data_IF_125315160935
#
_entry.id   IF_125315160935
#
_cell.length_a   1.000
_cell.length_b   1.000
_cell.length_c   1.000
_cell.angle_alpha   90.00
_cell.angle_beta   90.00
_cell.angle_gamma   90.00
#
_symmetry.space_group_name_H-M   'P 1'
#
loop_
_entity.id
_entity.type
_entity.pdbx_description
1 polymer ?
#
# COMPACT_ATOMS: atom_id res chain seq x y z
N UNK A 1 23.02 -11.51 17.72
CA UNK A 1 22.88 -10.71 16.57
C UNK A 1 22.52 -9.55 16.95
N UNK A 2 22.72 -7.87 16.43
CA UNK A 2 22.38 -7.10 17.40
C UNK A 2 21.04 -6.56 17.24
N UNK A 3 20.17 -6.37 17.53
CA UNK A 3 19.16 -5.79 17.17
C UNK A 3 19.34 -4.29 17.08
N UNK A 4 19.29 -3.59 15.15
CA UNK A 4 19.55 -2.06 15.12
C UNK A 4 18.14 -1.89 15.75
N UNK A 5 18.19 -0.67 16.29
CA UNK A 5 17.18 0.47 16.96
C UNK A 5 16.82 1.47 15.32
N UNK A 6 15.78 0.40 14.81
CA UNK A 6 14.75 1.42 13.68
C UNK A 6 13.34 1.27 14.20
N UNK A 7 12.47 2.25 14.27
CA UNK A 7 11.24 2.83 14.09
C UNK A 7 10.17 1.91 13.37
N UNK A 8 9.37 1.55 13.81
CA UNK A 8 8.41 0.20 12.97
C UNK A 8 6.92 0.83 13.56
N UNK A 9 6.29 0.94 12.06
CA UNK A 9 4.74 1.20 11.89
C UNK A 9 3.96 0.03 10.77
N UNK A 10 2.87 -0.48 11.50
CA UNK A 10 2.02 -1.08 10.35
C UNK A 10 0.65 -0.45 11.30
N UNK A 11 -0.32 -0.60 9.93
CA UNK A 11 -1.38 -0.04 10.39
C UNK A 11 -2.47 -1.11 9.09
N UNK A 12 -3.92 -0.65 9.50
CA UNK A 12 -5.12 -1.47 8.59
C UNK A 12 -5.08 -0.58 7.85
N UNK A 13 -5.55 -0.91 6.63
CA UNK A 13 -6.55 0.03 5.64
C UNK A 13 -7.81 0.00 6.44
N UNK A 14 -8.41 1.12 5.21
CA UNK A 14 -9.95 1.47 5.75
C UNK A 14 -10.90 0.54 5.56
N UNK A 15 -11.47 -0.56 5.88
CA UNK A 15 -12.64 -1.80 5.48
C UNK A 15 -11.48 -3.23 6.15
N UNK A 16 -10.44 -2.92 6.91
CA UNK A 16 -9.83 -3.80 7.31
C UNK A 16 -9.40 -3.84 8.76
N UNK A 17 -9.24 -4.89 9.37
CA UNK A 17 -8.71 -4.77 10.37
C UNK A 17 -9.10 -4.32 11.56
N UNK A 18 -8.48 -3.78 12.44
CA UNK A 18 -9.26 -2.51 13.43
C UNK A 18 -9.79 -0.96 12.90
N UNK A 19 -9.60 -1.14 11.61
CA UNK A 19 -9.97 0.10 11.00
C UNK A 19 -11.45 0.53 10.46
N UNK A 20 -11.81 1.05 10.96
CA UNK A 20 -13.15 1.50 10.10
C UNK A 20 -13.45 1.52 8.84
N UNK A 21 -15.50 1.60 8.81
CA UNK A 21 -15.52 1.30 7.15
C UNK A 21 -15.96 -0.09 6.43
N UNK A 22 -16.57 -0.14 5.33
CA UNK A 22 -17.12 -1.55 4.85
C UNK A 22 -16.17 -1.81 3.85
N UNK A 23 -15.48 -2.73 3.72
CA UNK A 23 -14.28 -2.98 2.67
C UNK A 23 -15.30 -3.44 1.27
N UNK A 24 -16.13 -3.48 1.16
CA UNK A 24 -17.03 -3.23 -0.33
C UNK A 24 -16.73 -1.60 -1.01
N UNK A 25 -16.70 -0.84 0.21
CA UNK A 25 -16.93 0.43 -0.17
C UNK A 25 -15.73 1.40 -0.51
N UNK A 26 -13.99 0.29 -0.59
CA UNK A 26 -12.91 1.11 -1.05
C UNK A 26 -12.20 0.31 -1.66
N UNK A 27 -11.32 0.96 -2.30
CA UNK A 27 -10.30 0.39 -3.59
C UNK A 27 -8.90 1.06 -3.48
N UNK A 28 -7.99 0.48 -4.40
CA UNK A 28 -6.22 1.14 -4.18
C UNK A 28 -6.18 2.65 -3.85
N UNK A 29 -7.38 3.19 -4.45
CA UNK A 29 -6.89 4.58 -4.45
C UNK A 29 -6.95 5.02 -3.05
N UNK A 30 -8.25 5.07 -2.32
CA UNK A 30 -8.38 5.06 -0.84
C UNK A 30 -7.57 4.35 -0.01
N UNK A 31 -6.66 3.29 -0.14
CA UNK A 31 -5.53 3.02 0.39
C UNK A 31 -4.87 2.93 0.22
N UNK A 32 -4.23 3.95 -1.04
CA UNK A 32 -3.23 4.74 -1.19
C UNK A 32 -3.25 6.29 -0.27
N UNK A 33 -4.63 6.91 -0.22
CA UNK A 33 -4.92 7.60 0.37
C UNK A 33 -4.81 7.49 1.73
N UNK A 34 -4.72 6.49 2.36
CA UNK A 34 -4.84 6.02 4.02
C UNK A 34 -3.25 6.03 4.44
N UNK A 35 -2.54 5.60 3.15
CA UNK A 35 -0.95 5.55 3.78
C UNK A 35 -0.66 6.68 3.40
N UNK A 36 -0.77 8.12 2.13
CA UNK A 36 -0.03 9.30 2.29
C UNK A 36 -0.90 10.26 3.76
N UNK A 37 -1.91 9.65 3.81
CA UNK A 37 -2.19 11.11 5.23
C UNK A 37 -1.84 10.36 6.74
N UNK A 38 -1.71 8.53 6.81
CA UNK A 38 -0.78 8.42 8.25
C UNK A 38 0.77 8.75 8.06
N UNK A 39 1.35 8.95 7.10
CA UNK A 39 2.59 9.54 7.01
C UNK A 39 2.46 10.97 7.20
N UNK A 40 1.84 11.64 6.49
CA UNK A 40 1.29 13.28 6.38
C UNK A 40 1.18 13.55 8.43
N UNK A 41 -0.29 12.61 8.80
CA UNK A 41 -0.24 12.92 10.28
C UNK A 41 0.57 12.87 11.21
N UNK A 42 1.77 11.23 11.23
CA UNK A 42 2.42 11.01 11.70
C UNK A 42 4.01 12.04 11.71
N UNK A 43 3.64 12.92 10.42
CA UNK A 43 4.73 13.77 10.25
C UNK A 43 6.37 12.43 9.88
N UNK A 44 6.10 11.56 9.43
CA UNK A 44 7.12 10.61 9.12
C UNK A 44 7.54 11.24 7.32
N UNK A 45 8.96 11.22 7.23
CA UNK A 45 9.59 11.94 6.34
C UNK A 45 10.67 10.82 6.11
N UNK A 46 10.36 10.48 4.76
CA UNK A 46 11.38 9.40 3.82
C UNK A 46 11.64 8.08 4.48
N UNK A 47 10.27 7.24 4.80
CA UNK A 47 10.01 5.70 5.06
C UNK A 47 11.07 4.87 4.48
N UNK A 48 11.15 3.70 4.69
CA UNK A 48 11.41 2.83 4.05
C UNK A 48 9.91 2.17 4.18
N UNK A 49 9.46 1.83 3.10
CA UNK A 49 7.91 1.72 2.74
C UNK A 49 8.36 -0.16 2.33
N UNK A 50 7.57 -0.74 2.96
CA UNK A 50 7.58 -2.55 2.55
C UNK A 50 6.52 -2.67 2.90
N UNK A 51 5.86 -3.65 1.38
CA UNK A 51 4.72 -3.78 1.05
C UNK A 51 4.35 -5.34 0.83
N UNK A 52 3.57 -6.15 1.13
CA UNK A 52 3.13 -7.47 0.30
C UNK A 52 1.63 -7.41 -0.34
N UNK A 53 2.12 -7.89 -1.72
CA UNK A 53 0.88 -8.02 -2.57
C UNK A 53 0.40 -6.45 -2.92
N UNK A 54 -0.94 -6.54 -2.34
CA UNK A 54 -1.79 -5.15 -2.74
C UNK A 54 -1.13 -4.21 -1.26
N UNK A 55 -0.41 -4.37 -0.72
CA UNK A 55 0.27 -3.70 0.03
C UNK A 55 1.17 -3.05 -0.82
N UNK A 56 1.89 -3.93 -1.47
CA UNK A 56 3.23 -3.66 -2.95
C UNK A 56 2.95 -2.66 -3.69
N UNK A 57 1.40 -3.21 -4.19
CA UNK A 57 0.87 -1.42 -5.13
C UNK A 57 0.63 -0.40 -4.49
N UNK A 58 0.20 -0.36 -3.38
CA UNK A 58 -0.25 1.29 -2.44
C UNK A 58 1.46 1.53 -2.18
N UNK A 59 2.28 0.99 -1.67
CA UNK A 59 3.49 1.29 -1.77
C UNK A 59 4.40 1.86 -2.81
N UNK A 60 4.00 0.96 -3.53
CA UNK A 60 4.95 1.42 -5.72
C UNK A 60 3.69 2.36 -5.85
N UNK A 61 2.57 2.43 -5.87
CA UNK A 61 2.24 4.19 -5.94
C UNK A 61 2.45 5.20 -5.41
N UNK A 62 2.70 5.05 -4.29
CA UNK A 62 3.29 5.96 -3.66
C UNK A 62 4.50 6.61 -3.59
N UNK A 63 5.25 5.26 -3.82
CA UNK A 63 6.60 5.94 -4.40
C UNK A 63 6.91 6.64 -5.69
N UNK A 64 5.81 6.09 -6.47
CA UNK A 64 5.64 6.74 -7.70
C UNK A 64 5.12 8.04 -8.06
N UNK A 65 4.07 8.48 -7.05
CA UNK A 65 4.06 10.30 -6.97
C UNK A 65 4.35 11.38 -6.39
N UNK A 66 5.47 10.30 -4.88
CA UNK A 66 6.51 11.15 -4.16
C UNK A 66 8.15 10.12 -4.10
N UNK A 67 8.59 10.38 -5.55
CA UNK A 67 10.05 9.79 -5.29
C UNK A 67 10.62 10.23 -4.78
N UNK A 68 10.82 11.55 -4.13
CA UNK A 68 11.91 11.83 -3.37
C UNK A 68 11.49 12.06 -1.88
N UNK A 69 10.52 11.34 -1.81
CA UNK A 69 9.81 11.17 -0.14
C UNK A 69 10.28 9.91 -0.22
N UNK A 70 10.64 9.01 -0.36
CA UNK A 70 10.74 7.55 -0.26
C UNK A 70 11.93 7.48 -0.15
N UNK A 71 13.03 6.58 0.70
CA UNK A 71 14.13 6.49 1.35
C UNK A 71 14.33 5.08 0.40
N UNK A 72 13.70 4.14 0.96
CA UNK A 72 13.23 2.92 -0.24
C UNK A 72 12.13 2.41 0.30
N UNK A 73 11.97 1.18 -0.85
CA UNK A 73 10.89 0.29 -1.38
C UNK A 73 11.31 -1.04 -1.50
N UNK A 74 10.64 -1.59 -0.91
CA UNK A 74 11.07 -3.21 -0.70
C UNK A 74 9.22 -3.66 -0.47
N UNK A 75 9.14 -4.60 -1.76
CA UNK A 75 8.08 -5.43 -2.52
C UNK A 75 7.95 -7.03 -1.55
N UNK A 76 7.67 -7.25 -1.38
CA UNK A 76 7.05 -9.08 -1.72
C UNK A 76 5.59 -9.41 -2.34
N UNK A 77 6.19 -9.79 -3.09
CA UNK A 77 5.12 -9.97 -4.40
C UNK A 77 3.64 -9.49 -4.49
N UNK A 78 4.45 -8.06 -5.18
CA UNK A 78 3.75 -6.70 -5.37
C UNK A 78 3.07 -7.41 -6.08
N UNK A 79 1.94 -7.15 -5.98
CA UNK A 79 0.10 -7.26 -7.24
C UNK A 79 0.13 -5.53 -7.83
N UNK A 80 1.40 -5.14 -8.88
CA UNK A 80 0.72 -4.02 -9.01
C UNK A 80 -0.68 -4.30 -10.17
N UNK A 81 -1.51 -3.23 -10.43
CA UNK A 81 -2.55 -3.63 -11.69
C UNK A 81 -3.17 -4.91 -11.72
N UNK A 82 -2.88 -5.34 -10.49
CA UNK A 82 -3.91 -7.26 -10.84
C UNK A 82 -5.18 -7.27 -11.48
N UNK A 83 -5.99 -5.87 -10.99
CA UNK A 83 -7.34 -6.22 -11.16
C UNK A 83 -7.91 -6.06 -12.64
N UNK A 84 -6.59 -5.07 -13.42
CA UNK A 84 -6.90 -5.18 -15.16
C UNK A 84 -6.32 -6.15 -15.97
N UNK A 85 -4.97 -6.52 -15.54
CA UNK A 85 -4.37 -7.41 -16.20
C UNK A 85 -4.60 -9.04 -15.52
N UNK A 86 -5.06 -9.46 -14.58
CA UNK A 86 -5.38 -10.93 -14.36
C UNK A 86 -7.13 -10.92 -14.55
N UNK A 87 -7.94 -9.59 -13.47
CA UNK A 87 -9.28 -9.81 -13.18
C UNK A 87 -10.05 -10.00 -14.31
N UNK A 88 -10.08 -8.62 -15.06
CA UNK A 88 -11.00 -8.05 -16.22
C UNK A 88 -10.69 -8.89 -17.41
N UNK A 89 -9.27 -9.17 -17.58
CA UNK A 89 -8.95 -10.01 -18.58
C UNK A 89 -9.90 -11.07 -18.66
N UNK A 90 -9.97 -11.52 -17.61
CA UNK A 90 -10.60 -13.46 -17.19
C UNK A 90 -11.80 -13.03 -17.59
N UNK A 91 -12.86 -12.33 -16.72
CA UNK A 91 -14.05 -11.89 -16.61
C UNK A 91 -14.37 -10.96 -18.14
N UNK A 92 -13.89 -10.43 -18.66
CA UNK A 92 -14.45 -9.90 -20.11
C UNK A 92 -14.85 -10.97 -21.50
N UNK A 93 -13.91 -12.54 -21.50
CA UNK A 93 -13.12 -13.19 -22.18
C UNK A 93 -14.49 -14.56 -21.52
N UNK A 94 -15.30 -14.72 -20.39
CA UNK A 94 -16.30 -15.10 -20.61
C UNK A 94 -17.91 -14.58 -21.04
N UNK A 95 -18.10 -13.74 -21.82
CA UNK A 95 -19.22 -13.49 -22.88
C UNK A 95 -19.11 -14.66 -23.89
#
# INVERSE_FOLDING_TARGET
>A
MSKKKISFLCFDFQGHGKSNGDFVNFGIGDWFKNLKDLLNYLKIENPILIGSSMGGWVAMLYALYYPTKVKKLIGIAPAPDFTVDLLWKELSTKR
#
